data_IF_642552616245
#
_entry.id   IF_642552616245
#
_cell.length_a   1.000
_cell.length_b   1.000
_cell.length_c   1.000
_cell.angle_alpha   90.00
_cell.angle_beta   90.00
_cell.angle_gamma   90.00
#
_symmetry.space_group_name_H-M   'P 1'
#
loop_
_entity.id
_entity.type
_entity.pdbx_description
1 polymer ?
#
# COMPACT_ATOMS: atom_id res chain seq x y z
N UNK A 1 40.56 -39.36 28.51
CA UNK A 1 41.22 -37.78 28.80
C UNK A 1 41.78 -37.22 27.92
N UNK A 2 41.63 -36.26 26.93
CA UNK A 2 42.69 -35.39 26.24
C UNK A 2 42.53 -34.02 25.74
N UNK A 3 42.48 -33.02 26.76
CA UNK A 3 41.95 -31.63 26.19
C UNK A 3 42.89 -30.67 25.23
N UNK A 4 42.46 -30.84 24.22
CA UNK A 4 42.54 -30.00 23.30
C UNK A 4 41.91 -28.18 23.34
N UNK A 5 42.34 -27.36 23.89
CA UNK A 5 42.15 -25.39 23.88
C UNK A 5 42.75 -25.27 22.41
N UNK A 6 41.72 -24.69 22.07
CA UNK A 6 42.37 -23.39 21.11
C UNK A 6 41.08 -22.55 21.03
N UNK A 7 41.28 -21.74 21.49
CA UNK A 7 40.76 -20.03 21.82
C UNK A 7 41.20 -19.26 20.41
N UNK A 8 40.34 -18.55 19.96
CA UNK A 8 40.68 -18.17 18.62
C UNK A 8 40.07 -16.49 18.89
N UNK A 9 40.82 -15.40 19.45
CA UNK A 9 40.65 -14.11 19.47
C UNK A 9 40.92 -13.34 18.62
N UNK A 10 39.28 -13.22 17.76
CA UNK A 10 39.51 -11.79 16.66
C UNK A 10 38.87 -10.95 17.01
N UNK A 11 40.21 -9.90 17.20
CA UNK A 11 39.92 -7.97 16.96
C UNK A 11 38.78 -7.73 15.83
N UNK A 12 38.41 -7.00 15.80
CA UNK A 12 38.23 -5.99 16.24
C UNK A 12 38.18 -5.00 15.10
N UNK A 13 37.31 -4.17 14.30
CA UNK A 13 37.17 -3.33 13.36
C UNK A 13 36.20 -1.56 13.72
N UNK A 14 37.18 -1.08 14.72
CA UNK A 14 36.32 0.62 14.85
C UNK A 14 36.27 1.18 13.64
N UNK A 15 34.76 1.12 12.94
CA UNK A 15 34.77 1.96 11.76
C UNK A 15 34.48 3.35 12.63
N UNK A 16 35.44 4.42 12.23
CA UNK A 16 35.06 6.11 12.46
C UNK A 16 34.22 6.22 10.88
N UNK A 17 33.17 6.28 11.73
CA UNK A 17 31.96 7.38 10.68
C UNK A 17 32.25 8.56 11.23
N UNK A 18 32.94 9.53 10.04
CA UNK A 18 33.11 11.03 10.16
C UNK A 18 31.46 11.52 10.01
N UNK A 19 31.32 12.81 10.70
CA UNK A 19 30.20 13.72 10.21
C UNK A 19 30.03 14.75 9.59
N UNK A 20 29.94 14.29 7.82
CA UNK A 20 30.26 15.14 7.05
C UNK A 20 28.82 15.92 7.07
N UNK A 21 29.19 17.24 7.29
CA UNK A 21 27.96 18.63 7.34
C UNK A 21 27.55 19.06 5.76
N UNK A 22 26.46 18.41 5.83
CA UNK A 22 25.67 18.55 4.42
C UNK A 22 25.23 20.08 4.34
N UNK A 23 26.55 20.75 3.04
CA UNK A 23 25.99 22.09 3.00
C UNK A 23 24.74 22.11 2.04
N UNK A 24 23.74 23.13 2.73
CA UNK A 24 22.52 22.99 2.01
C UNK A 24 23.05 24.47 0.83
N UNK A 25 22.78 24.23 -0.25
CA UNK A 25 23.13 24.97 -1.29
C UNK A 25 21.88 25.92 -2.02
N UNK A 26 21.08 26.42 -1.85
CA UNK A 26 19.48 26.88 -1.90
C UNK A 26 20.01 27.43 -3.02
N UNK A 27 19.35 27.00 -4.29
CA UNK A 27 19.68 27.42 -5.90
C UNK A 27 18.02 28.32 -6.13
N UNK A 28 17.96 29.66 -6.50
CA UNK A 28 16.89 29.90 -7.15
C UNK A 28 15.96 29.32 -8.28
N UNK A 29 14.83 29.24 -7.68
CA UNK A 29 13.55 28.56 -8.75
C UNK A 29 13.71 29.53 -9.95
N UNK A 30 13.64 29.52 -10.79
CA UNK A 30 13.06 30.69 -12.19
C UNK A 30 11.73 29.75 -12.48
N UNK A 31 10.62 30.77 -12.02
CA UNK A 31 8.82 30.44 -12.68
C UNK A 31 9.10 31.25 -14.17
N UNK A 32 8.99 30.18 -15.15
CA UNK A 32 8.43 30.01 -16.03
C UNK A 32 7.19 30.06 -16.33
N UNK A 33 6.24 31.21 -16.66
CA UNK A 33 4.55 31.41 -17.36
C UNK A 33 4.90 31.05 -18.48
N UNK A 34 4.25 28.98 -18.62
CA UNK A 34 3.91 29.09 -19.87
C UNK A 34 2.57 29.55 -20.50
N UNK A 35 2.03 30.04 -20.86
CA UNK A 35 0.71 30.48 -21.63
C UNK A 35 0.38 29.41 -22.22
N UNK A 36 -0.43 28.32 -21.82
CA UNK A 36 -0.70 27.17 -22.82
C UNK A 36 -2.78 27.64 -23.57
N UNK A 37 -2.48 27.75 -24.57
CA UNK A 37 -3.25 27.79 -25.47
C UNK A 37 -4.34 26.93 -25.40
N UNK A 38 -5.33 26.72 -25.00
CA UNK A 38 -6.23 25.46 -24.83
C UNK A 38 -7.14 25.37 -26.22
N UNK A 39 -6.98 24.49 -27.16
CA UNK A 39 -8.35 24.35 -27.85
C UNK A 39 -9.51 23.95 -27.24
N UNK A 40 -10.51 24.44 -27.80
CA UNK A 40 -11.56 24.25 -27.57
C UNK A 40 -12.10 22.35 -28.59
N UNK A 41 -11.94 21.80 -27.44
CA UNK A 41 -12.72 20.21 -26.79
C UNK A 41 -14.12 20.31 -27.21
N UNK A 42 -14.87 19.53 -28.11
CA UNK A 42 -16.49 19.26 -28.06
C UNK A 42 -16.46 18.24 -27.08
N UNK A 43 -17.08 19.05 -25.46
CA UNK A 43 -17.38 18.50 -24.56
C UNK A 43 -18.48 17.42 -25.23
N UNK A 44 -18.54 15.66 -25.63
CA UNK A 44 -19.85 14.78 -25.66
C UNK A 44 -19.46 14.41 -24.25
N UNK A 45 -20.53 14.75 -24.21
CA UNK A 45 -21.38 14.63 -22.56
C UNK A 45 -21.72 13.08 -22.63
N UNK A 46 -20.73 11.96 -22.23
CA UNK A 46 -21.68 10.87 -21.60
C UNK A 46 -22.45 10.66 -20.56
N UNK A 47 -23.25 9.76 -20.83
CA UNK A 47 -24.36 9.63 -19.68
C UNK A 47 -23.82 9.48 -18.18
N UNK A 48 -24.52 10.49 -17.35
CA UNK A 48 -24.30 10.64 -16.09
C UNK A 48 -24.72 9.66 -15.45
N UNK A 49 -23.34 8.51 -14.79
CA UNK A 49 -23.63 7.58 -14.19
C UNK A 49 -23.80 7.54 -12.73
N UNK A 50 -25.18 7.04 -12.50
CA UNK A 50 -25.84 7.19 -11.37
C UNK A 50 -25.16 6.73 -10.32
N UNK A 51 -24.54 7.78 -9.13
CA UNK A 51 -23.60 7.58 -8.37
C UNK A 51 -24.46 6.11 -7.31
N UNK A 52 -23.89 5.24 -7.33
CA UNK A 52 -24.18 4.26 -6.20
C UNK A 52 -24.35 4.73 -5.24
N UNK A 53 -25.28 4.67 -4.46
CA UNK A 53 -25.82 4.92 -3.01
C UNK A 53 -24.69 4.25 -1.57
N UNK A 54 -24.19 4.93 -1.17
CA UNK A 54 -23.17 3.72 -0.40
C UNK A 54 -24.26 3.07 1.24
N UNK A 55 -23.35 2.26 1.20
CA UNK A 55 -24.09 1.09 2.28
C UNK A 55 -22.93 1.17 3.21
N UNK A 56 -23.18 1.59 4.80
CA UNK A 56 -22.24 1.31 6.08
C UNK A 56 -22.46 -0.24 6.03
N UNK A 57 -21.06 -0.71 6.85
CA UNK A 57 -21.17 -2.30 7.11
C UNK A 57 -19.75 -1.65 8.50
N UNK A 58 -20.04 -2.96 9.00
CA UNK A 58 -19.69 -2.93 10.53
C UNK A 58 -19.11 -4.23 10.63
N UNK A 59 -17.89 -4.56 11.31
CA UNK A 59 -17.80 -5.71 11.49
C UNK A 59 -16.88 -5.82 12.84
N UNK A 60 -18.02 -6.02 14.16
CA UNK A 60 -17.72 -5.63 15.65
C UNK A 60 -16.01 -6.59 15.89
N UNK A 61 -16.38 -8.25 15.59
CA UNK A 61 -15.17 -9.24 16.07
C UNK A 61 -13.99 -7.93 15.20
N UNK A 62 -13.73 -7.60 14.34
CA UNK A 62 -12.38 -6.78 13.76
C UNK A 62 -12.24 -5.50 14.05
N UNK A 63 -13.13 -4.94 15.03
CA UNK A 63 -13.24 -3.51 15.25
C UNK A 63 -12.88 -2.77 14.10
N UNK A 64 -13.84 -2.63 12.83
CA UNK A 64 -13.83 -1.62 11.89
C UNK A 64 -15.45 -1.48 11.63
N UNK A 65 -15.38 0.01 10.63
CA UNK A 65 -16.55 0.28 9.85
C UNK A 65 -16.23 0.89 8.86
N UNK A 66 -16.42 0.58 7.32
CA UNK A 66 -16.26 1.45 6.01
C UNK A 66 -18.10 1.22 5.53
N UNK A 67 -17.64 2.23 4.32
CA UNK A 67 -19.13 2.85 3.49
C UNK A 67 -18.40 2.35 2.32
N UNK A 68 -19.35 1.07 1.67
CA UNK A 68 -19.11 0.76 0.32
C UNK A 68 -20.35 1.02 -0.47
N UNK A 69 -19.49 0.85 -1.70
CA UNK A 69 -21.25 0.95 -3.10
C UNK A 69 -22.22 -0.21 -2.63
N UNK A 70 -23.33 0.09 -2.29
CA UNK A 70 -24.99 -1.00 -2.21
C UNK A 70 -25.07 -1.61 -3.15
N UNK A 71 -24.43 -1.46 -4.18
CA UNK A 71 -24.33 -2.54 -5.31
C UNK A 71 -23.40 -3.87 -5.15
N UNK A 72 -22.82 -3.54 -4.22
CA UNK A 72 -21.75 -4.60 -3.76
C UNK A 72 -22.21 -5.74 -3.08
N UNK A 73 -22.33 -7.52 -2.97
CA UNK A 73 -22.42 -7.98 -1.87
C UNK A 73 -21.42 -8.65 -1.51
N UNK A 74 -21.26 -8.92 0.19
CA UNK A 74 -20.04 -9.29 1.05
C UNK A 74 -20.24 -10.35 1.35
N UNK A 75 -18.85 -11.20 1.63
CA UNK A 75 -18.94 -12.28 2.87
C UNK A 75 -17.81 -12.14 4.02
N UNK A 76 -17.91 -12.71 5.09
CA UNK A 76 -16.87 -12.10 6.55
C UNK A 76 -15.91 -14.16 6.17
N UNK A 77 -14.34 -13.87 6.70
CA UNK A 77 -13.78 -15.10 6.81
C UNK A 77 -13.39 -15.46 5.52
N UNK A 78 -13.56 -15.17 4.44
CA UNK A 78 -13.46 -15.40 2.66
C UNK A 78 -11.78 -14.95 2.49
N UNK A 79 -10.95 -16.40 2.46
CA UNK A 79 -9.42 -15.83 1.42
C UNK A 79 -8.58 -15.24 2.70
N UNK A 80 -8.93 -15.68 4.00
CA UNK A 80 -7.90 -15.07 4.96
C UNK A 80 -8.50 -13.66 5.21
N UNK A 81 -9.30 -13.01 4.48
CA UNK A 81 -9.81 -11.56 4.88
C UNK A 81 -10.94 -11.54 5.73
N UNK A 82 -11.27 -10.47 6.99
CA UNK A 82 -12.26 -10.24 7.45
C UNK A 82 -13.65 -10.07 6.79
N UNK A 83 -13.54 -9.10 5.82
CA UNK A 83 -14.66 -9.10 5.02
C UNK A 83 -13.96 -8.87 3.59
N UNK A 84 -14.55 -9.47 2.56
CA UNK A 84 -14.80 -9.55 1.36
C UNK A 84 -15.77 -8.69 0.33
N UNK A 85 -15.80 -7.65 0.31
CA UNK A 85 -16.89 -7.22 -0.94
C UNK A 85 -16.77 -7.00 -2.56
N UNK A 86 -17.86 -8.35 -3.04
CA UNK A 86 -17.50 -7.97 -4.35
C UNK A 86 -18.56 -7.32 -5.50
N UNK A 87 -18.16 -7.07 -6.40
CA UNK A 87 -18.88 -6.22 -7.46
C UNK A 87 -19.73 -7.12 -8.16
N UNK A 88 -21.26 -6.83 -8.38
CA UNK A 88 -21.84 -7.54 -9.45
C UNK A 88 -21.05 -7.95 -10.73
N UNK A 89 -21.50 -9.10 -10.97
CA UNK A 89 -21.45 -9.78 -12.70
C UNK A 89 -22.12 -9.15 -13.58
N UNK A 90 -21.31 -8.39 -14.78
CA UNK A 90 -22.07 -7.91 -15.64
C UNK A 90 -22.34 -9.02 -16.99
N UNK A 91 -23.04 -8.96 -17.69
CA UNK A 91 -23.43 -10.21 -18.53
C UNK A 91 -21.89 -10.08 -19.64
N UNK A 92 -21.37 -11.30 -19.89
CA UNK A 92 -20.27 -11.35 -20.62
C UNK A 92 -19.09 -11.14 -19.15
N UNK A 93 -19.04 -10.95 -17.99
CA UNK A 93 -17.24 -10.73 -17.17
C UNK A 93 -17.33 -12.35 -17.09
N UNK A 94 -16.18 -12.34 -16.85
CA UNK A 94 -15.20 -13.76 -16.69
C UNK A 94 -15.02 -13.72 -15.18
N UNK A 95 -14.58 -12.47 -14.62
CA UNK A 95 -14.59 -12.19 -13.65
C UNK A 95 -15.07 -11.63 -12.66
N UNK A 96 -15.14 -12.10 -11.16
CA UNK A 96 -15.36 -10.77 -10.29
C UNK A 96 -15.02 -10.31 -9.40
N UNK A 97 -14.77 -9.06 -9.63
CA UNK A 97 -13.75 -8.09 -9.38
C UNK A 97 -14.20 -8.30 -7.75
N UNK A 98 -13.66 -7.65 -6.59
CA UNK A 98 -13.25 -7.79 -5.31
C UNK A 98 -12.40 -6.53 -4.58
N UNK A 99 -12.74 -6.41 -3.32
CA UNK A 99 -12.10 -5.90 -2.06
C UNK A 99 -12.30 -6.60 -0.79
N UNK A 100 -10.76 -7.31 -0.99
CA UNK A 100 -10.71 -7.86 1.05
C UNK A 100 -10.12 -6.99 1.57
N UNK A 101 -10.80 -6.79 3.29
CA UNK A 101 -10.08 -6.14 4.18
C UNK A 101 -9.39 -7.50 5.15
N UNK A 102 -8.13 -7.35 5.28
CA UNK A 102 -7.37 -8.17 6.08
C UNK A 102 -7.31 -7.24 7.25
N UNK A 103 -6.86 -8.10 8.62
CA UNK A 103 -6.40 -7.53 9.96
C UNK A 103 -5.04 -8.87 10.59
N UNK A 104 -4.41 -8.22 10.85
CA UNK A 104 -2.96 -9.20 11.11
C UNK A 104 -2.62 -8.04 12.19
N UNK A 105 -2.27 -9.34 13.36
CA UNK A 105 -1.37 -8.76 14.71
C UNK A 105 0.07 -8.68 14.23
N UNK A 106 0.80 -7.98 14.95
CA UNK A 106 1.87 -7.65 14.10
C UNK A 106 2.71 -8.43 16.20
N UNK A 107 4.07 -8.65 15.90
CA UNK A 107 4.74 -9.49 16.72
C UNK A 107 5.48 -8.32 17.53
N UNK A 108 5.49 -6.89 17.14
CA UNK A 108 6.41 -5.69 17.57
C UNK A 108 5.70 -5.09 16.70
N UNK A 109 6.23 -3.39 17.10
CA UNK A 109 6.47 -2.32 16.15
C UNK A 109 6.48 -2.41 15.35
N UNK A 110 5.99 -2.13 14.00
CA UNK A 110 6.93 -1.43 13.07
C UNK A 110 6.52 -0.35 12.39
N UNK A 111 7.43 0.49 11.82
CA UNK A 111 7.05 1.75 11.09
C UNK A 111 6.60 0.92 9.66
N UNK A 112 5.80 1.99 8.67
CA UNK A 112 4.94 1.22 7.52
C UNK A 112 6.01 1.03 6.73
N UNK A 113 7.61 1.72 6.51
CA UNK A 113 8.32 1.20 5.64
C UNK A 113 8.87 0.08 5.98
N UNK A 114 9.28 -0.25 7.53
CA UNK A 114 9.82 -1.70 7.91
C UNK A 114 8.85 -2.81 7.67
N UNK A 115 7.79 -2.63 7.91
CA UNK A 115 6.28 -3.49 7.03
C UNK A 115 6.60 -4.16 5.88
N UNK A 116 7.04 -2.87 4.89
CA UNK A 116 6.64 -2.95 3.42
C UNK A 116 7.76 -3.83 3.14
N UNK A 117 9.19 -3.63 4.18
CA UNK A 117 10.37 -4.34 3.32
C UNK A 117 10.54 -5.83 3.63
N UNK A 118 9.70 -6.27 4.78
CA UNK A 118 9.48 -7.26 5.05
C UNK A 118 8.31 -8.55 4.41
N UNK A 119 7.55 -7.72 4.27
CA UNK A 119 6.33 -8.19 2.98
C UNK A 119 6.68 -8.35 2.08
N UNK A 120 7.09 -7.33 1.30
CA UNK A 120 7.73 -7.83 -0.33
C UNK A 120 8.01 -8.70 -0.29
N UNK A 121 9.58 -9.05 -0.18
CA UNK A 121 9.47 -10.59 -0.59
C UNK A 121 8.37 -11.55 -0.44
N UNK A 122 6.88 -12.00 0.43
CA UNK A 122 6.47 -12.66 0.52
C UNK A 122 5.53 -12.35 -0.88
N UNK A 123 5.11 -11.12 -1.11
CA UNK A 123 4.23 -10.77 -2.23
C UNK A 123 4.85 -11.22 -3.29
N UNK A 124 6.28 -11.12 -3.77
CA UNK A 124 6.82 -11.71 -4.92
C UNK A 124 7.01 -13.19 -5.06
N UNK A 125 6.46 -14.09 -4.01
CA UNK A 125 6.07 -15.78 -3.75
C UNK A 125 4.79 -15.68 -4.21
N UNK A 126 3.83 -14.89 -3.80
CA UNK A 126 2.50 -15.18 -3.79
C UNK A 126 1.77 -14.73 -4.70
N UNK A 127 1.80 -13.72 -5.72
CA UNK A 127 1.50 -13.21 -6.50
C UNK A 127 2.73 -13.40 -7.85
N UNK A 128 2.28 -14.66 -8.97
CA UNK A 128 3.28 -14.34 -10.07
C UNK A 128 3.04 -13.09 -10.82
N UNK A 129 4.75 -12.68 -11.24
CA UNK A 129 4.11 -11.71 -12.17
C UNK A 129 4.28 -10.05 -11.17
N UNK A 130 4.50 -10.44 -10.00
CA UNK A 130 4.05 -9.24 -9.05
C UNK A 130 5.11 -8.28 -9.56
N UNK A 131 4.71 -7.14 -9.83
CA UNK A 131 5.74 -5.84 -10.17
C UNK A 131 4.97 -4.40 -9.56
N UNK A 132 5.80 -3.80 -8.46
CA UNK A 132 5.83 -3.04 -8.30
C UNK A 132 5.42 -1.42 -8.49
N UNK A 133 4.47 -0.93 -8.94
CA UNK A 133 3.73 0.43 -9.83
C UNK A 133 4.54 1.41 -8.74
N UNK A 134 3.89 1.54 -8.04
CA UNK A 134 4.32 3.02 -6.83
C UNK A 134 3.81 2.34 -5.83
N UNK A 135 4.78 3.11 -4.50
CA UNK A 135 4.86 2.68 -2.83
C UNK A 135 4.79 4.18 -2.46
N UNK A 136 3.62 4.33 -1.86
CA UNK A 136 3.82 5.83 -1.33
C UNK A 136 2.97 6.23 -0.32
N UNK A 137 4.07 7.26 0.92
CA UNK A 137 2.88 7.22 2.23
C UNK A 137 1.42 8.40 2.05
N UNK A 138 0.71 8.31 2.48
CA UNK A 138 -0.71 8.72 2.78
C UNK A 138 -1.35 9.01 3.88
N UNK A 139 -2.35 9.50 4.40
CA UNK A 139 -3.34 9.86 5.23
C UNK A 139 -4.60 9.31 4.79
N UNK A 140 -5.31 8.49 5.58
CA UNK A 140 -6.56 8.03 5.82
C UNK A 140 -7.46 8.95 7.11
N UNK A 141 -7.75 9.60 7.25
CA UNK A 141 -8.74 10.60 8.29
C UNK A 141 -7.60 10.33 9.16
N UNK A 142 -6.82 11.01 9.03
CA UNK A 142 -5.18 11.83 9.59
C UNK A 142 -4.32 10.77 10.08
N UNK A 143 -4.98 9.22 10.00
CA UNK A 143 -4.05 7.76 10.46
C UNK A 143 -2.87 8.18 8.98
N UNK A 144 -2.05 7.51 9.53
CA UNK A 144 -0.75 7.85 8.48
C UNK A 144 -1.07 5.64 8.22
N UNK A 145 -1.08 5.67 6.85
CA UNK A 145 -0.70 4.77 5.61
C UNK A 145 0.21 4.66 4.92
N UNK A 146 -0.01 3.60 4.18
CA UNK A 146 1.11 3.27 2.67
C UNK A 146 0.37 2.48 1.91
N UNK A 147 0.20 2.80 0.54
CA UNK A 147 -0.81 2.73 -0.46
C UNK A 147 0.13 2.19 -1.77
N UNK A 148 0.22 1.01 -1.86
CA UNK A 148 0.80 -0.05 -3.28
C UNK A 148 -0.15 -0.09 -4.18
N UNK A 149 0.46 -0.03 -5.21
CA UNK A 149 -0.10 -0.04 -6.18
C UNK A 149 0.66 -1.03 -6.93
N UNK A 150 0.28 -2.26 -7.79
CA UNK A 150 1.41 -3.33 -8.24
C UNK A 150 0.29 -4.16 -9.27
N UNK A 151 1.13 -4.85 -10.46
CA UNK A 151 0.26 -5.73 -11.10
C UNK A 151 0.77 -6.79 -11.31
#
# INVERSE_FOLDING_TARGET
MKKFLSLVLITGLLFLFGCAKRLSTTTPVTTTTVTETTPSEVITTAPVQKVAERQPYENKANGFSIQFPGTRTFQEDVYGSAAMFFTPLAEGDTLKENVGIMKKALDKDYTLDEYYAITKPELLKLIPGFSEVSNTAIKVNDIDAQKLIYT
#
